data_IF_401517531464
#
_entry.id   IF_401517531464
#
_cell.length_a   1.000
_cell.length_b   1.000
_cell.length_c   1.000
_cell.angle_alpha   90.00
_cell.angle_beta   90.00
_cell.angle_gamma   90.00
#
_symmetry.space_group_name_H-M   'P 1'
#
loop_
_entity.id
_entity.type
_entity.pdbx_description
1 polymer ?
#
# COMPACT_ATOMS: atom_id res chain seq x y z
N UNK A 1 39.52 13.25 5.40
CA UNK A 1 38.17 13.37 6.43
C UNK A 1 37.50 14.47 5.48
N UNK A 2 37.48 14.81 4.26
CA UNK A 2 36.37 15.61 3.26
C UNK A 2 35.20 15.08 2.65
N UNK A 3 35.13 13.36 2.76
CA UNK A 3 34.44 12.94 1.99
C UNK A 3 33.04 12.31 2.80
N UNK A 4 33.11 12.59 3.94
CA UNK A 4 32.21 12.10 5.24
C UNK A 4 31.18 13.52 5.35
N UNK A 5 31.46 14.44 5.25
CA UNK A 5 31.20 15.70 5.36
C UNK A 5 30.13 16.25 4.21
N UNK A 6 30.39 15.70 2.87
CA UNK A 6 29.65 15.83 1.64
C UNK A 6 28.48 14.80 1.42
N UNK A 7 28.48 13.18 1.92
CA UNK A 7 27.77 12.72 1.85
C UNK A 7 26.18 12.94 2.88
N UNK A 8 26.74 13.45 4.20
CA UNK A 8 25.69 14.18 5.59
C UNK A 8 24.83 15.06 4.85
N UNK A 9 25.93 16.42 4.35
CA UNK A 9 24.82 17.18 3.88
C UNK A 9 23.98 17.41 2.27
N UNK A 10 24.31 16.32 1.89
CA UNK A 10 23.50 15.60 0.84
C UNK A 10 22.34 14.93 1.44
N UNK A 11 22.64 13.74 2.35
CA UNK A 11 21.28 13.26 2.97
C UNK A 11 20.47 14.00 3.84
N UNK A 12 21.40 15.12 4.51
CA UNK A 12 19.82 16.16 4.95
C UNK A 12 19.65 17.18 4.16
N UNK A 13 20.04 17.52 2.98
CA UNK A 13 19.49 18.55 1.81
C UNK A 13 17.93 17.31 0.82
N UNK A 14 18.61 15.96 0.73
CA UNK A 14 17.33 15.28 0.17
C UNK A 14 16.52 15.20 1.51
N UNK A 15 16.80 14.98 2.41
CA UNK A 15 15.65 15.03 3.86
C UNK A 15 14.79 15.97 3.62
N UNK A 16 15.48 17.23 3.45
CA UNK A 16 14.74 18.51 3.39
C UNK A 16 13.99 19.11 2.10
N UNK A 17 14.22 18.30 1.20
CA UNK A 17 13.80 18.36 -0.34
C UNK A 17 12.32 18.05 0.01
N UNK A 18 12.82 16.55 0.43
CA UNK A 18 11.59 15.32 0.15
C UNK A 18 10.40 15.85 1.40
N UNK A 19 10.88 16.70 2.64
CA UNK A 19 9.81 17.13 3.35
C UNK A 19 9.48 18.71 2.89
N UNK A 20 10.26 19.27 1.87
CA UNK A 20 9.65 20.74 0.87
C UNK A 20 8.28 19.96 0.10
N UNK A 21 8.79 19.33 -0.58
CA UNK A 21 7.89 18.30 -1.83
C UNK A 21 6.90 18.02 -0.97
N UNK A 22 6.77 16.98 -0.11
CA UNK A 22 5.65 16.94 0.88
C UNK A 22 4.82 18.40 1.39
N UNK A 23 5.57 19.08 2.05
CA UNK A 23 4.84 20.52 2.28
C UNK A 23 4.13 21.39 1.24
N UNK A 24 4.90 21.07 -0.01
CA UNK A 24 3.98 21.94 -1.27
C UNK A 24 2.95 21.01 -1.84
N UNK A 25 3.09 19.95 -1.29
CA UNK A 25 1.83 18.68 -1.70
C UNK A 25 0.80 18.96 -0.70
N UNK A 26 0.65 19.66 0.68
CA UNK A 26 0.11 19.99 1.74
C UNK A 26 -0.11 21.39 1.54
N UNK A 27 0.50 22.17 0.50
CA UNK A 27 0.39 23.63 0.72
C UNK A 27 -1.03 23.96 -0.71
N UNK A 28 -1.73 22.76 -1.30
CA UNK A 28 -2.73 22.84 -1.91
C UNK A 28 -4.00 22.55 -0.79
N UNK A 29 -4.25 23.02 0.03
CA UNK A 29 -5.36 22.85 0.56
C UNK A 29 -5.96 23.96 0.45
N UNK A 30 -6.65 23.84 -0.61
CA UNK A 30 -7.55 24.49 -1.91
C UNK A 30 -8.97 24.77 -0.66
N UNK A 31 -9.02 25.71 0.35
CA UNK A 31 -9.97 26.67 1.00
C UNK A 31 -11.07 25.37 0.61
N UNK A 32 -11.29 24.72 1.78
CA UNK A 32 -12.40 23.27 1.96
C UNK A 32 -13.55 24.35 2.75
N UNK A 33 -14.94 24.14 2.28
CA UNK A 33 -15.76 24.53 3.07
C UNK A 33 -16.32 24.20 4.72
N UNK A 34 -15.15 23.96 4.87
CA UNK A 34 -14.66 23.88 6.11
C UNK A 34 -14.17 24.83 6.89
N UNK A 35 -14.54 25.42 8.35
CA UNK A 35 -14.16 25.97 9.04
C UNK A 35 -12.43 26.04 9.05
N UNK A 36 -11.63 27.27 8.75
CA UNK A 36 -10.34 27.01 8.80
C UNK A 36 -9.54 26.62 10.05
N UNK A 37 -10.48 26.44 11.44
CA UNK A 37 -9.82 25.67 12.52
C UNK A 37 -9.76 24.10 12.86
N UNK A 38 -10.14 23.84 11.70
CA UNK A 38 -10.64 22.67 11.45
C UNK A 38 -9.19 22.41 10.43
N UNK A 39 -8.93 22.58 9.36
CA UNK A 39 -7.57 23.00 8.78
C UNK A 39 -6.39 22.87 10.04
N UNK A 40 -6.35 23.97 10.70
CA UNK A 40 -5.72 23.64 12.05
C UNK A 40 -5.31 22.24 12.73
N UNK A 41 -6.90 22.52 12.73
CA UNK A 41 -6.85 20.94 13.70
C UNK A 41 -6.08 19.55 12.90
N UNK A 42 -6.80 19.47 11.49
CA UNK A 42 -5.79 18.31 10.55
C UNK A 42 -4.03 18.67 10.59
N UNK A 43 -3.97 19.81 10.84
CA UNK A 43 -2.02 20.07 10.20
C UNK A 43 -1.78 19.59 12.06
N UNK A 44 -2.24 19.93 12.67
CA UNK A 44 -1.62 19.36 14.14
C UNK A 44 -2.13 17.64 14.00
N UNK A 45 -2.98 17.05 13.78
CA UNK A 45 -2.83 15.78 13.78
C UNK A 45 -1.93 15.12 12.42
N UNK A 46 -1.11 15.92 11.47
CA UNK A 46 -0.43 15.43 10.77
C UNK A 46 0.91 15.66 11.26
N UNK A 47 1.68 16.73 12.42
CA UNK A 47 2.31 16.92 12.68
C UNK A 47 2.70 16.50 14.14
N UNK A 48 2.10 16.46 15.01
CA UNK A 48 1.74 15.96 16.04
C UNK A 48 2.73 17.27 16.84
N UNK A 49 2.58 18.69 16.50
CA UNK A 49 3.37 19.68 17.06
C UNK A 49 2.66 21.03 16.69
N UNK A 50 2.41 21.81 17.42
CA UNK A 50 1.40 23.02 17.57
C UNK A 50 2.65 24.13 17.05
N UNK A 51 3.91 24.10 16.68
CA UNK A 51 4.45 25.23 16.24
C UNK A 51 4.78 24.55 14.83
N UNK A 52 5.21 23.37 14.17
CA UNK A 52 5.60 23.06 13.05
C UNK A 52 3.83 22.91 12.73
N UNK A 53 3.10 22.94 12.68
CA UNK A 53 1.53 23.36 12.28
C UNK A 53 1.19 24.85 12.23
N UNK A 54 1.96 25.95 12.96
CA UNK A 54 1.66 26.96 12.67
C UNK A 54 2.39 27.30 11.69
N UNK A 55 4.02 27.34 11.56
CA UNK A 55 5.03 27.17 10.59
C UNK A 55 4.35 26.92 9.33
N UNK A 56 3.35 25.51 8.95
CA UNK A 56 3.14 24.88 8.19
C UNK A 56 1.70 25.63 7.49
N UNK A 57 0.86 26.41 8.56
CA UNK A 57 -0.17 27.10 7.90
C UNK A 57 0.07 28.56 7.94
N UNK A 58 1.50 29.08 7.94
CA UNK A 58 2.01 30.74 7.58
C UNK A 58 0.95 31.63 9.03
N UNK A 59 0.77 30.70 10.02
CA UNK A 59 0.02 31.40 11.17
C UNK A 59 0.74 31.76 12.46
N UNK A 60 0.13 32.07 13.70
CA UNK A 60 1.38 32.26 14.62
C UNK A 60 0.59 30.75 15.40
N UNK A 61 1.93 30.54 16.72
CA UNK A 61 1.11 29.20 17.76
C UNK A 61 0.31 29.39 18.11
N UNK A 62 0.47 30.64 19.15
CA UNK A 62 -1.13 30.98 19.92
C UNK A 62 -2.52 30.86 18.88
N UNK A 63 -2.45 31.31 17.94
CA UNK A 63 -3.50 30.71 17.58
C UNK A 63 -3.92 29.35 16.63
N UNK A 64 -2.85 28.63 16.49
CA UNK A 64 -3.40 27.43 16.63
C UNK A 64 -3.83 26.70 17.90
N UNK A 65 -3.42 27.52 18.84
CA UNK A 65 -4.09 26.82 20.28
C UNK A 65 -5.24 27.24 20.59
N UNK A 66 -5.29 28.89 20.05
CA UNK A 66 -7.00 29.35 20.13
C UNK A 66 -8.28 27.99 19.43
N UNK A 67 -7.46 27.59 17.71
CA UNK A 67 -8.78 27.09 17.45
C UNK A 67 -8.48 25.85 17.34
N UNK A 68 -7.55 25.28 18.26
CA UNK A 68 -7.96 23.47 18.99
C UNK A 68 -8.33 24.04 20.33
N UNK A 69 -8.36 25.12 21.11
CA UNK A 69 -9.21 25.16 21.81
C UNK A 69 -10.72 25.77 21.91
N UNK A 70 -10.82 26.31 20.55
CA UNK A 70 -12.13 26.78 20.36
C UNK A 70 -12.98 25.21 20.18
N UNK A 71 -12.09 24.26 19.08
CA UNK A 71 -13.10 22.93 18.78
C UNK A 71 -13.42 22.23 20.18
N UNK A 72 -12.60 22.10 20.91
CA UNK A 72 -12.21 21.48 22.43
C UNK A 72 -13.02 22.06 22.95
N UNK A 73 -13.87 23.06 22.64
CA UNK A 73 -15.30 24.02 23.52
C UNK A 73 -16.40 23.45 22.91
N UNK A 74 -16.22 23.42 21.61
CA UNK A 74 -17.20 23.34 20.50
C UNK A 74 -17.59 21.66 21.23
N UNK A 75 -16.94 20.44 20.83
CA UNK A 75 -17.30 19.59 21.10
C UNK A 75 -17.33 18.86 22.66
N UNK A 76 -17.46 19.79 23.42
CA UNK A 76 -17.02 19.51 25.37
C UNK A 76 -15.98 18.38 25.39
N UNK A 77 -14.70 18.37 24.49
CA UNK A 77 -13.83 17.16 25.19
C UNK A 77 -12.20 17.99 24.62
N UNK A 78 -11.64 16.73 25.39
CA UNK A 78 -9.87 17.52 24.69
C UNK A 78 -9.63 16.65 23.73
N UNK A 79 -8.98 17.25 22.96
CA UNK A 79 -8.52 16.21 21.32
C UNK A 79 -7.19 16.15 21.61
N UNK A 80 -6.30 17.16 22.01
CA UNK A 80 -4.88 16.60 21.98
C UNK A 80 -4.37 16.60 23.94
N UNK A 81 -3.58 15.75 24.09
CA UNK A 81 -3.01 15.60 25.82
C UNK A 81 -1.56 15.68 25.29
N UNK A 82 -0.76 15.78 26.47
CA UNK A 82 0.80 15.91 26.69
C UNK A 82 1.21 14.97 27.73
N UNK A 83 1.85 13.80 27.05
CA UNK A 83 2.50 12.73 27.65
C UNK A 83 3.90 12.66 27.47
N UNK A 84 4.19 12.54 28.98
CA UNK A 84 5.99 12.69 28.84
C UNK A 84 6.78 13.23 27.50
N UNK A 85 6.04 14.54 27.86
CA UNK A 85 6.66 15.93 26.93
C UNK A 85 5.92 15.66 25.14
N UNK A 86 5.43 14.70 24.91
CA UNK A 86 4.63 14.57 23.79
C UNK A 86 3.24 14.65 23.49
N UNK A 87 3.32 15.51 22.47
CA UNK A 87 1.48 15.89 22.15
C UNK A 87 0.88 14.14 21.82
N UNK A 88 0.11 13.60 22.26
CA UNK A 88 -0.79 12.53 22.03
C UNK A 88 -2.45 12.95 21.05
N UNK A 89 -2.78 12.01 20.26
CA UNK A 89 -4.04 12.53 20.24
C UNK A 89 -5.35 11.42 21.14
N UNK A 90 -6.54 12.36 21.80
CA UNK A 90 -7.37 11.47 22.38
C UNK A 90 -8.27 10.66 21.15
N UNK A 91 -8.85 9.71 22.20
CA UNK A 91 -9.75 8.59 21.12
C UNK A 91 -10.85 9.99 20.22
N UNK A 92 -11.16 11.00 20.68
CA UNK A 92 -12.41 12.30 20.07
C UNK A 92 -11.38 12.51 19.39
N UNK A 93 -9.95 13.41 19.41
CA UNK A 93 -9.45 13.52 17.96
C UNK A 93 -9.20 13.11 17.05
N UNK A 94 -9.27 11.09 17.27
CA UNK A 94 -9.15 10.35 16.09
C UNK A 94 -10.96 10.01 15.39
N UNK A 95 -12.00 9.82 16.03
CA UNK A 95 -12.99 10.23 15.73
C UNK A 95 -13.31 11.76 14.89
N UNK A 96 -12.81 12.91 15.12
CA UNK A 96 -12.96 13.65 14.96
C UNK A 96 -11.71 14.30 13.59
N UNK A 97 -10.92 13.30 13.51
CA UNK A 97 -9.96 13.32 11.85
C UNK A 97 -10.36 12.08 11.12
N UNK A 98 -10.75 11.48 11.40
CA UNK A 98 -11.61 10.18 9.83
C UNK A 98 -12.65 11.06 9.77
N UNK A 99 -13.37 11.83 10.67
CA UNK A 99 -14.86 12.67 9.57
C UNK A 99 -14.69 13.60 8.79
N UNK A 100 -13.91 14.30 9.43
CA UNK A 100 -12.69 15.69 8.64
C UNK A 100 -12.13 15.06 7.52
N UNK A 101 -11.19 13.95 6.98
CA UNK A 101 -10.95 13.18 6.51
C UNK A 101 -12.13 12.63 5.04
N UNK A 102 -13.13 11.87 6.01
CA UNK A 102 -14.39 11.41 4.50
C UNK A 102 -14.99 13.37 4.12
N UNK A 103 -15.25 14.06 5.15
CA UNK A 103 -15.69 15.12 4.43
C UNK A 103 -14.48 15.85 3.59
N UNK A 104 -13.60 15.79 3.79
CA UNK A 104 -12.50 16.44 2.87
C UNK A 104 -12.40 15.75 1.18
N UNK A 105 -12.38 14.33 1.29
CA UNK A 105 -13.11 13.58 0.30
C UNK A 105 -13.64 13.77 -0.88
N UNK A 106 -15.04 13.39 0.02
CA UNK A 106 -16.28 14.10 -0.59
C UNK A 106 -16.63 15.20 -1.35
N UNK A 107 -15.63 16.41 -0.53
CA UNK A 107 -15.69 17.66 -1.61
C UNK A 107 -14.59 17.47 -2.51
N UNK A 108 -13.72 16.96 -2.41
CA UNK A 108 -12.90 16.42 -3.99
C UNK A 108 -13.62 15.68 -4.78
N UNK A 109 -14.16 14.83 -4.52
CA UNK A 109 -15.01 14.19 -5.12
C UNK A 109 -15.73 14.97 -6.30
N UNK A 110 -16.90 15.71 -5.71
CA UNK A 110 -17.53 16.69 -6.17
C UNK A 110 -17.03 17.75 -6.63
N UNK A 111 -15.78 18.45 -6.37
CA UNK A 111 -15.07 19.26 -7.17
C UNK A 111 -14.40 18.62 -8.13
N UNK A 112 -14.14 17.39 -8.55
CA UNK A 112 -13.78 16.50 -9.75
C UNK A 112 -15.35 16.34 -10.37
N UNK A 113 -16.28 15.63 -10.12
CA UNK A 113 -17.85 15.91 -10.71
C UNK A 113 -17.71 16.87 -11.05
N UNK A 114 -17.33 18.08 -10.62
CA UNK A 114 -18.02 19.63 -11.24
C UNK A 114 -17.10 19.86 -12.24
N UNK A 115 -15.96 19.69 -12.41
CA UNK A 115 -14.61 20.19 -13.07
C UNK A 115 -14.58 18.99 -14.41
N UNK A 116 -14.73 18.03 -14.23
CA UNK A 116 -14.71 16.84 -15.15
C UNK A 116 -15.93 16.78 -16.52
N UNK A 117 -16.68 17.37 -16.15
CA UNK A 117 -17.64 17.24 -17.43
C UNK A 117 -18.22 15.98 -17.42
N UNK A 118 -18.20 15.12 -17.04
CA UNK A 118 -18.84 13.55 -16.91
C UNK A 118 -17.78 12.91 -16.99
N UNK A 119 -16.74 12.74 -17.39
CA UNK A 119 -15.37 12.37 -16.99
C UNK A 119 -15.14 11.29 -15.59
N UNK A 120 -15.36 9.94 -16.25
CA UNK A 120 -14.93 8.91 -15.02
C UNK A 120 -13.65 8.73 -14.58
N UNK A 121 -13.49 9.54 -13.63
CA UNK A 121 -11.52 9.15 -13.01
C UNK A 121 -11.77 8.27 -12.09
N UNK A 122 -11.02 7.00 -12.38
CA UNK A 122 -10.53 5.48 -11.74
C UNK A 122 -8.96 5.99 -11.02
N UNK A 123 -8.58 6.03 -9.77
CA UNK A 123 -7.66 5.60 -9.59
C UNK A 123 -7.64 4.52 -8.45
N UNK A 124 -6.95 3.71 -9.16
CA UNK A 124 -6.65 2.14 -8.40
C UNK A 124 -4.92 1.81 -8.18
N UNK A 125 -4.77 0.99 -6.93
CA UNK A 125 -3.85 0.88 -6.64
C UNK A 125 -3.82 -1.29 -7.47
N UNK A 126 -2.53 -1.55 -7.28
CA UNK A 126 -2.30 -3.23 -7.74
C UNK A 126 -0.94 -3.93 -6.96
N UNK A 127 -1.18 -4.65 -6.60
CA UNK A 127 0.18 -5.31 -5.96
C UNK A 127 0.69 -6.03 -7.37
N UNK A 128 2.19 -6.41 -7.54
CA UNK A 128 2.39 -6.75 -8.80
C UNK A 128 2.17 -7.66 -9.22
N UNK A 129 1.65 -9.01 -8.55
CA UNK A 129 0.80 -10.21 -9.03
C UNK A 129 -0.21 -9.46 -9.65
N UNK A 130 -1.27 -8.89 -9.27
CA UNK A 130 -2.32 -8.38 -9.62
C UNK A 130 -2.24 -7.78 -10.63
N UNK A 131 -1.56 -6.74 -10.25
CA UNK A 131 -1.64 -5.83 -11.69
C UNK A 131 -0.72 -5.74 -13.06
N UNK A 132 0.31 -6.92 -12.85
CA UNK A 132 0.93 -7.91 -14.26
C UNK A 132 0.17 -9.13 -14.84
N UNK A 133 -0.59 -10.05 -13.77
CA UNK A 133 -0.82 -11.04 -14.33
C UNK A 133 -2.42 -10.99 -14.26
N UNK A 134 -3.08 -10.26 -13.68
CA UNK A 134 -4.87 -10.66 -12.98
C UNK A 134 -5.65 -9.52 -13.36
N UNK A 135 -5.24 -7.99 -13.64
CA UNK A 135 -6.15 -7.46 -13.72
C UNK A 135 -6.00 -6.94 -15.21
N UNK A 136 -5.03 -7.22 -16.18
CA UNK A 136 -5.09 -7.05 -17.51
C UNK A 136 -6.33 -7.06 -18.52
N UNK A 137 -7.18 -8.03 -18.57
CA UNK A 137 -8.51 -8.09 -19.15
C UNK A 137 -9.29 -6.63 -18.84
N UNK A 138 -9.33 -6.77 -17.21
CA UNK A 138 -10.56 -6.01 -16.66
C UNK A 138 -10.19 -4.23 -17.23
N UNK A 139 -8.68 -4.21 -17.70
CA UNK A 139 -8.28 -2.72 -17.60
C UNK A 139 -8.59 -2.57 -19.32
N UNK A 140 -8.82 -3.04 -20.11
CA UNK A 140 -9.05 -3.36 -21.66
C UNK A 140 -10.43 -3.27 -21.93
N UNK A 141 -11.24 -3.81 -21.07
CA UNK A 141 -12.82 -3.77 -20.60
C UNK A 141 -13.13 -1.97 -20.16
N UNK A 142 -12.37 -1.98 -19.44
CA UNK A 142 -12.57 -0.66 -18.77
C UNK A 142 -12.59 0.77 -19.73
N UNK A 143 -11.34 0.35 -20.37
CA UNK A 143 -10.61 1.15 -21.35
C UNK A 143 -11.72 1.56 -22.41
N UNK A 144 -12.29 0.71 -22.85
CA UNK A 144 -13.24 0.57 -23.78
C UNK A 144 -14.41 1.33 -23.59
N UNK A 145 -14.97 1.80 -22.47
CA UNK A 145 -16.07 2.34 -22.39
C UNK A 145 -15.65 3.99 -22.80
N UNK A 146 -16.50 4.79 -23.03
CA UNK A 146 -16.32 6.45 -23.39
C UNK A 146 -16.13 7.18 -21.77
N UNK A 147 -15.59 8.46 -21.85
CA UNK A 147 -14.82 9.32 -20.77
C UNK A 147 -14.67 8.83 -19.61
N UNK A 148 -13.50 8.11 -19.37
CA UNK A 148 -12.79 7.36 -18.80
C UNK A 148 -11.54 7.86 -18.82
N UNK A 149 -10.83 8.25 -17.35
CA UNK A 149 -9.34 8.65 -17.31
C UNK A 149 -8.85 7.08 -16.05
N UNK A 150 -8.04 6.78 -16.38
CA UNK A 150 -7.77 5.56 -15.32
C UNK A 150 -5.77 5.75 -14.71
N UNK A 151 -6.04 5.82 -13.79
CA UNK A 151 -4.44 5.75 -13.22
C UNK A 151 -4.43 4.74 -12.23
N UNK A 152 -3.65 3.80 -12.77
CA UNK A 152 -3.38 2.43 -12.33
C UNK A 152 -1.72 2.91 -11.59
N UNK A 153 -1.53 1.97 -10.09
CA UNK A 153 0.00 2.36 -9.62
C UNK A 153 -0.09 0.89 -8.93
N UNK A 154 1.02 0.22 -9.81
CA UNK A 154 1.69 -0.96 -9.43
C UNK A 154 2.73 -0.44 -8.24
N UNK A 155 2.59 -1.58 -7.10
CA UNK A 155 3.62 -1.80 -5.79
C UNK A 155 3.33 -2.56 -5.06
N UNK A 156 4.26 -2.43 -4.08
CA UNK A 156 3.61 -3.80 -2.83
C UNK A 156 2.83 -2.48 -1.95
N UNK A 157 2.31 -3.65 -1.42
CA UNK A 157 1.13 -3.45 -0.29
C UNK A 157 1.74 -2.18 0.77
N UNK A 158 2.34 -2.13 1.27
CA UNK A 158 3.16 -1.40 2.30
C UNK A 158 2.57 0.35 1.49
N UNK A 159 3.52 0.52 0.42
CA UNK A 159 3.04 1.46 -0.32
C UNK A 159 1.73 1.88 -0.76
N UNK A 160 1.16 1.22 -1.22
CA UNK A 160 -0.62 1.16 -1.50
C UNK A 160 -1.30 1.36 -0.32
N UNK A 161 -1.30 1.21 0.71
CA UNK A 161 -1.73 1.15 1.53
C UNK A 161 -1.37 2.68 1.97
N UNK A 162 -0.19 3.53 2.16
CA UNK A 162 0.28 4.61 2.47
C UNK A 162 -0.54 5.47 0.89
N UNK A 163 -1.12 5.16 -0.20
CA UNK A 163 -1.59 6.11 -1.00
C UNK A 163 -3.13 6.11 -1.03
N UNK A 164 -3.42 5.08 0.09
CA UNK A 164 -4.89 5.26 -0.04
C UNK A 164 -4.92 6.35 1.25
N UNK A 165 -4.40 5.89 2.54
CA UNK A 165 -4.16 6.88 3.66
C UNK A 165 -4.13 8.52 2.82
N UNK A 166 -3.68 8.42 2.24
CA UNK A 166 -3.26 10.34 1.33
C UNK A 166 -3.89 10.41 0.35
N UNK A 167 -5.51 9.24 0.13
CA UNK A 167 -6.10 9.72 -1.03
C UNK A 167 -5.38 9.61 -2.41
N UNK A 168 -4.42 9.48 -2.40
CA UNK A 168 -4.21 8.88 -3.74
C UNK A 168 -4.91 8.30 -4.96
N UNK A 169 -5.39 7.00 -4.12
CA UNK A 169 -5.73 6.56 -4.77
C UNK A 169 -7.47 5.76 -4.42
N UNK A 170 -8.44 5.81 -4.94
CA UNK A 170 -9.70 5.25 -4.63
C UNK A 170 -9.98 3.92 -3.95
N UNK A 171 -9.27 2.98 -4.40
CA UNK A 171 -8.87 1.76 -4.03
C UNK A 171 -7.26 0.54 -4.34
N UNK A 172 -7.59 -0.17 -3.78
CA UNK A 172 -6.70 -0.65 -4.24
C UNK A 172 -6.70 -2.90 -4.23
N UNK A 173 -6.46 -3.48 -4.88
CA UNK A 173 -5.98 -4.95 -4.86
C UNK A 173 -5.13 -5.37 -4.38
N UNK A 174 -4.95 -5.98 -3.58
CA UNK A 174 -4.00 -6.39 -2.81
C UNK A 174 -3.82 -8.01 -2.48
N UNK A 175 -3.00 -8.26 -2.54
CA UNK A 175 -2.61 -9.84 -1.54
C UNK A 175 -1.78 -9.44 -0.74
N UNK A 176 -2.09 -10.07 0.61
CA UNK A 176 -1.34 -10.27 1.69
C UNK A 176 -2.09 -9.37 3.19
N UNK A 177 -1.07 -9.47 4.43
CA UNK A 177 -1.73 -8.54 5.49
C UNK A 177 -1.79 -7.28 5.37
N UNK A 178 -3.04 -6.91 5.68
CA UNK A 178 -3.75 -5.19 6.41
C UNK A 178 -4.21 -4.82 7.79
N UNK A 179 -5.02 -3.91 7.50
CA UNK A 179 -5.08 -3.88 9.02
C UNK A 179 -6.78 -3.15 9.27
N UNK A 180 -7.63 -4.12 9.36
CA UNK A 180 -9.10 -4.52 8.83
C UNK A 180 -9.51 -3.31 10.10
N UNK A 181 -9.03 -2.66 11.27
CA UNK A 181 -9.65 -1.43 11.68
C UNK A 181 -9.54 -0.48 10.57
N UNK A 182 -8.70 -0.40 10.20
CA UNK A 182 -8.33 1.10 9.51
C UNK A 182 -8.78 0.81 7.92
N UNK A 183 -9.32 -0.44 7.05
CA UNK A 183 -9.45 -0.59 5.99
C UNK A 183 -10.39 -1.43 5.68
N UNK A 184 -11.79 -0.53 4.86
CA UNK A 184 -12.76 -1.67 4.33
C UNK A 184 -11.90 -2.93 3.50
N UNK A 185 -12.54 -3.80 2.65
CA UNK A 185 -12.45 -4.95 2.52
C UNK A 185 -13.35 -5.61 1.81
N UNK A 186 -13.05 -6.01 0.22
CA UNK A 186 -14.29 -7.11 -0.15
C UNK A 186 -13.05 -7.74 -0.98
N UNK A 187 -13.81 -9.32 -0.61
CA UNK A 187 -13.02 -10.37 -1.41
C UNK A 187 -12.99 -10.13 -3.01
N UNK A 188 -12.15 -9.89 -3.98
CA UNK A 188 -11.88 -10.00 -4.89
C UNK A 188 -12.28 -11.65 -5.86
N UNK A 189 -10.75 -12.35 -5.42
CA UNK A 189 -10.88 -13.91 -5.73
C UNK A 189 -9.74 -14.65 -4.49
N UNK A 190 -9.46 -15.62 -5.34
CA UNK A 190 -8.98 -16.88 -4.22
C UNK A 190 -8.01 -17.43 -5.17
N UNK A 191 -6.74 -17.50 -4.99
CA UNK A 191 -5.62 -17.57 -5.60
C UNK A 191 -4.59 -18.91 -4.99
N UNK A 192 -4.55 -19.62 -5.55
CA UNK A 192 -3.34 -20.94 -5.18
C UNK A 192 -2.30 -20.01 -5.17
N UNK A 193 -1.27 -20.45 -4.40
CA UNK A 193 0.58 -20.13 -3.94
C UNK A 193 0.98 -21.35 -3.91
N UNK A 194 1.84 -21.45 -5.54
CA UNK A 194 2.53 -22.56 -5.91
C UNK A 194 4.14 -22.40 -5.53
N UNK A 195 4.83 -23.44 -5.85
CA UNK A 195 6.57 -23.35 -6.47
C UNK A 195 6.54 -23.23 -7.68
N UNK A 196 7.83 -22.62 -8.39
CA UNK A 196 8.22 -22.76 -9.87
C UNK A 196 9.18 -23.45 -10.21
N UNK A 197 9.59 -23.95 -10.69
CA UNK A 197 10.87 -24.53 -11.36
C UNK A 197 11.26 -24.73 -12.72
N UNK A 198 12.81 -25.04 -13.19
CA UNK A 198 12.70 -25.59 -14.97
C UNK A 198 11.59 -26.17 -15.12
N UNK A 199 10.94 -26.51 -16.45
CA UNK A 199 10.10 -27.15 -16.43
C UNK A 199 10.45 -28.77 -16.45
N UNK A 200 11.70 -29.52 -16.69
CA UNK A 200 11.97 -30.83 -17.02
C UNK A 200 12.78 -30.48 -15.19
N UNK A 201 12.75 -30.14 -13.99
CA UNK A 201 12.76 -30.33 -13.04
C UNK A 201 11.97 -31.51 -12.52
N UNK A 202 12.71 -31.98 -11.45
CA UNK A 202 12.23 -33.13 -10.85
C UNK A 202 10.93 -32.78 -9.96
N UNK A 203 10.91 -31.51 -9.66
CA UNK A 203 9.73 -31.08 -8.74
C UNK A 203 8.51 -30.98 -9.96
N UNK A 204 8.58 -30.56 -11.20
CA UNK A 204 7.78 -30.39 -12.02
C UNK A 204 6.12 -31.23 -11.89
N UNK A 205 5.29 -31.19 -11.85
CA UNK A 205 3.94 -31.76 -11.63
C UNK A 205 3.80 -32.80 -10.34
N UNK A 206 4.78 -32.00 -9.13
CA UNK A 206 4.58 -32.88 -7.84
C UNK A 206 4.16 -32.32 -6.98
N UNK A 207 3.94 -32.97 -5.51
CA UNK A 207 4.16 -32.71 -4.40
C UNK A 207 5.34 -32.48 -3.62
N UNK A 208 6.16 -31.63 -2.98
CA UNK A 208 7.44 -31.43 -2.51
C UNK A 208 7.23 -31.38 -1.29
N UNK A 209 8.11 -31.94 -0.45
CA UNK A 209 8.44 -31.56 1.21
C UNK A 209 9.41 -30.36 1.45
N UNK A 210 8.85 -30.03 2.28
CA UNK A 210 9.94 -28.92 3.00
C UNK A 210 11.56 -28.94 3.09
N UNK A 211 11.75 -30.10 3.60
CA UNK A 211 13.19 -30.56 3.28
C UNK A 211 13.54 -30.99 1.84
N UNK A 212 13.08 -31.21 0.96
CA UNK A 212 13.53 -31.09 -0.40
C UNK A 212 13.41 -29.78 -0.80
N UNK A 213 12.55 -28.68 -0.94
CA UNK A 213 12.91 -27.00 -0.93
C UNK A 213 14.32 -26.61 -0.63
N UNK A 214 14.80 -27.30 1.20
CA UNK A 214 15.80 -25.82 1.26
C UNK A 214 17.40 -26.48 0.76
N UNK A 215 17.09 -27.66 -0.10
CA UNK A 215 18.32 -28.40 -0.65
C UNK A 215 18.71 -27.33 -1.66
N UNK A 216 17.53 -26.28 -2.81
CA UNK A 216 17.41 -25.66 -3.59
C UNK A 216 17.96 -24.37 -3.46
N UNK A 217 18.67 -23.84 -4.42
CA UNK A 217 18.16 -22.24 -4.49
C UNK A 217 17.14 -21.36 -4.69
N UNK A 218 17.20 -20.37 -3.81
CA UNK A 218 15.62 -20.25 -3.47
C UNK A 218 15.74 -19.24 -3.77
N UNK A 219 15.00 -18.10 -5.17
CA UNK A 219 14.93 -16.72 -5.60
C UNK A 219 13.81 -16.11 -4.93
N UNK A 220 13.82 -15.57 -4.25
CA UNK A 220 12.47 -15.03 -3.72
C UNK A 220 12.36 -13.14 -4.08
N UNK A 221 11.32 -12.65 -3.64
CA UNK A 221 11.01 -11.44 -3.66
C UNK A 221 11.55 -10.37 -2.67
N UNK A 222 11.97 -9.36 -2.54
CA UNK A 222 12.19 -8.45 -1.67
C UNK A 222 11.29 -8.23 -0.24
N UNK A 223 11.75 -7.92 0.82
CA UNK A 223 11.12 -7.62 2.29
C UNK A 223 10.07 -6.85 1.79
N UNK A 224 8.83 -7.07 2.82
CA UNK A 224 7.98 -6.72 2.25
C UNK A 224 6.64 -6.91 1.05
N UNK A 225 7.18 -7.84 0.42
CA UNK A 225 6.15 -8.12 -0.40
C UNK A 225 5.44 -9.15 0.08
N UNK A 226 3.99 -9.27 -0.54
CA UNK A 226 3.59 -10.19 -0.46
C UNK A 226 3.56 -12.00 -0.22
N UNK A 227 3.85 -11.96 -1.47
CA UNK A 227 4.65 -13.58 -1.55
C UNK A 227 5.82 -13.90 -0.98
N UNK A 228 6.44 -12.84 -0.33
CA UNK A 228 7.68 -13.21 0.57
C UNK A 228 6.91 -13.86 1.95
N UNK A 229 6.36 -12.83 2.52
CA UNK A 229 5.41 -12.79 3.66
C UNK A 229 4.74 -14.24 3.92
N UNK A 230 4.15 -14.87 2.68
CA UNK A 230 3.62 -16.25 2.75
C UNK A 230 4.26 -17.54 3.04
N UNK A 231 5.45 -17.38 2.30
CA UNK A 231 6.68 -18.17 2.09
C UNK A 231 7.50 -17.90 3.71
N UNK A 232 7.69 -17.48 4.06
CA UNK A 232 7.92 -16.77 5.75
C UNK A 232 7.23 -17.76 6.71
N UNK A 233 5.92 -17.20 6.70
CA UNK A 233 4.64 -18.04 7.22
C UNK A 233 4.94 -19.42 6.93
N UNK A 234 4.86 -19.74 6.08
CA UNK A 234 4.81 -21.63 5.35
C UNK A 234 6.20 -22.01 6.05
N UNK A 235 7.04 -21.75 5.98
CA UNK A 235 8.29 -21.85 6.45
C UNK A 235 8.06 -22.17 8.02
N UNK A 236 7.78 -21.26 8.73
CA UNK A 236 7.62 -21.06 10.30
C UNK A 236 6.68 -21.94 10.58
N UNK A 237 5.75 -22.48 9.80
CA UNK A 237 4.51 -23.92 10.46
C UNK A 237 5.82 -24.89 10.06
N UNK A 238 6.61 -24.73 9.52
CA UNK A 238 7.65 -26.04 10.00
C UNK A 238 8.95 -25.90 10.45
N UNK A 239 8.93 -24.79 11.52
CA UNK A 239 10.27 -24.33 11.98
C UNK A 239 11.59 -24.63 11.39
N UNK A 240 11.30 -23.90 10.15
CA UNK A 240 12.15 -23.50 8.98
C UNK A 240 12.58 -21.60 8.79
N UNK A 241 12.99 -21.68 8.43
CA UNK A 241 13.39 -20.17 7.94
C UNK A 241 13.85 -20.16 6.45
N UNK A 242 14.14 -18.83 5.84
CA UNK A 242 14.84 -18.75 4.12
C UNK A 242 16.66 -19.05 4.75
N UNK A 243 17.13 -18.98 5.75
CA UNK A 243 18.64 -19.25 6.04
C UNK A 243 18.98 -20.42 5.91
N UNK A 244 17.69 -21.04 5.91
CA UNK A 244 17.86 -22.64 5.63
C UNK A 244 18.23 -23.77 4.38
N UNK A 245 18.32 -22.46 3.65
CA UNK A 245 17.95 -22.75 1.94
C UNK A 245 19.67 -23.00 2.14
N UNK A 246 20.04 -23.90 1.05
CA UNK A 246 21.28 -24.32 0.48
C UNK A 246 22.06 -22.93 -0.18
N UNK A 247 21.13 -21.77 -0.50
CA UNK A 247 21.72 -20.58 -1.05
C UNK A 247 19.99 -20.15 -1.52
N UNK A 248 19.56 -18.50 -0.81
CA UNK A 248 18.54 -17.45 -1.38
C UNK A 248 19.18 -16.18 -1.73
N UNK A 249 18.17 -15.92 -3.29
CA UNK A 249 18.44 -14.84 -3.69
C UNK A 249 17.51 -14.03 -3.84
N UNK A 250 18.04 -12.58 -3.71
CA UNK A 250 16.99 -11.64 -3.34
C UNK A 250 16.45 -10.85 -4.89
N UNK A 251 15.27 -11.07 -5.49
CA UNK A 251 15.10 -9.99 -6.67
C UNK A 251 13.87 -9.48 -6.72
N UNK A 252 13.53 -8.01 -6.79
CA UNK A 252 11.97 -7.45 -7.36
C UNK A 252 11.59 -7.64 -8.36
N UNK A 253 11.64 -7.99 -9.18
CA UNK A 253 11.33 -8.21 -10.79
C UNK A 253 11.02 -9.95 -10.55
N UNK A 254 9.92 -9.72 -11.15
CA UNK A 254 9.29 -11.29 -11.41
C UNK A 254 9.58 -11.79 -12.90
N UNK A 255 9.82 -10.88 -13.76
CA UNK A 255 10.30 -11.12 -15.08
C UNK A 255 11.85 -11.87 -14.98
N UNK A 256 12.62 -10.91 -14.44
CA UNK A 256 14.05 -11.57 -14.19
C UNK A 256 13.47 -13.05 -12.95
N UNK A 257 13.16 -13.13 -12.36
CA UNK A 257 12.57 -14.50 -11.09
C UNK A 257 12.37 -15.54 -12.44
N UNK A 258 11.45 -15.25 -13.12
CA UNK A 258 11.06 -16.21 -14.03
C UNK A 258 12.11 -16.39 -15.09
N UNK A 259 13.09 -15.55 -15.72
CA UNK A 259 14.03 -15.73 -16.41
C UNK A 259 15.09 -16.44 -15.90
N UNK A 260 15.52 -16.31 -15.01
CA UNK A 260 16.34 -17.10 -13.52
C UNK A 260 15.86 -18.79 -13.56
N UNK A 261 14.73 -18.68 -13.38
CA UNK A 261 13.99 -20.11 -12.99
C UNK A 261 14.09 -21.03 -14.25
N UNK A 262 13.67 -20.40 -15.26
CA UNK A 262 13.97 -20.50 -17.02
C UNK A 262 15.61 -21.33 -17.43
N UNK A 263 16.23 -20.39 -16.40
CA UNK A 263 17.75 -20.90 -17.02
C UNK A 263 18.32 -21.94 -15.85
N UNK A 264 17.83 -22.32 -14.99
CA UNK A 264 17.98 -23.68 -13.90
C UNK A 264 18.93 -22.82 -12.87
N UNK A 265 18.75 -21.80 -12.00
CA UNK A 265 18.94 -21.03 -10.92
C UNK A 265 19.02 -21.81 -10.40
N UNK A 266 17.62 -22.04 -9.63
CA UNK A 266 16.62 -22.42 -8.65
C UNK A 266 15.47 -22.89 -8.66
N UNK A 267 15.04 -22.67 -7.81
CA UNK A 267 13.01 -22.25 -7.37
C UNK A 267 12.66 -21.49 -6.68
N UNK A 268 11.26 -20.97 -7.11
CA UNK A 268 10.64 -19.39 -6.53
C UNK A 268 9.27 -20.25 -6.12
N UNK A 269 8.87 -19.20 -4.84
CA UNK A 269 7.00 -19.41 -4.97
C UNK A 269 6.55 -17.96 -5.71
N UNK A 270 5.15 -18.27 -6.24
CA UNK A 270 4.45 -17.64 -6.44
C UNK A 270 2.78 -18.02 -6.67
N UNK A 271 2.01 -16.71 -7.17
CA UNK A 271 0.66 -17.07 -7.81
C UNK A 271 0.74 -17.86 -8.78
N UNK A 272 -0.25 -19.01 -8.54
CA UNK A 272 -0.33 -19.59 -9.91
C UNK A 272 -0.69 -19.47 -10.78
N UNK A 273 -1.88 -17.94 -10.90
CA UNK A 273 -1.88 -16.90 -12.36
C UNK A 273 -0.25 -17.06 -12.96
N UNK A 274 0.85 -16.48 -12.25
CA UNK A 274 1.56 -16.15 -13.01
C UNK A 274 2.37 -17.47 -13.23
N UNK A 275 2.81 -18.64 -12.82
CA UNK A 275 3.02 -19.42 -12.98
C UNK A 275 2.58 -20.32 -14.27
N UNK A 276 0.75 -19.91 -14.39
CA UNK A 276 0.38 -20.24 -15.85
C UNK A 276 0.60 -19.45 -16.63
N UNK A 277 0.98 -18.23 -16.60
CA UNK A 277 1.66 -17.28 -17.76
C UNK A 277 2.45 -17.51 -18.60
N UNK A 278 3.27 -18.56 -17.99
CA UNK A 278 4.68 -19.12 -19.09
C UNK A 278 4.48 -20.40 -19.17
N UNK A 279 4.55 -21.29 -20.34
CA UNK A 279 4.46 -22.54 -20.53
C UNK A 279 5.84 -23.45 -20.21
N UNK A 280 6.76 -22.53 -19.98
CA UNK A 280 8.25 -23.52 -19.48
C UNK A 280 8.58 -23.59 -18.50
N UNK A 281 7.44 -22.91 -17.17
CA UNK A 281 8.07 -23.24 -16.09
C UNK A 281 6.98 -24.44 -15.68
N UNK A 282 7.81 -25.42 -14.84
CA UNK A 282 7.59 -26.19 -13.67
C UNK A 282 6.76 -25.92 -13.05
N UNK A 283 5.46 -26.85 -12.45
CA UNK A 283 4.52 -26.37 -11.49
C UNK A 283 4.99 -27.10 -10.41
N UNK A 284 5.48 -26.99 -8.88
CA UNK A 284 4.84 -27.86 -7.84
C UNK A 284 4.33 -27.42 -6.97
N UNK A 285 3.97 -28.20 -5.75
CA UNK A 285 3.07 -27.58 -4.63
C UNK A 285 4.21 -28.10 -3.42
N UNK A 286 3.55 -27.42 -1.89
CA UNK A 286 4.40 -28.29 -0.80
C UNK A 286 3.66 -29.27 -0.52
N UNK A 287 3.64 -30.25 0.26
CA UNK A 287 2.93 -31.30 0.85
C UNK A 287 2.41 -31.06 2.00
N UNK A 288 0.90 -31.60 2.10
CA UNK A 288 -0.06 -30.84 2.94
C UNK A 288 -0.91 -30.37 2.58
N UNK A 289 -1.81 -28.86 2.86
CA UNK A 289 -2.72 -28.44 2.33
C UNK A 289 -2.37 -27.50 1.53
N UNK A 290 -3.01 -26.86 0.88
CA UNK A 290 -2.71 -26.59 -0.48
C UNK A 290 -2.66 -24.71 0.22
N UNK A 291 -1.78 -24.33 -0.23
CA UNK A 291 -1.65 -22.35 0.19
C UNK A 291 -3.04 -22.02 -0.82
N UNK A 292 -3.87 -21.65 -0.65
CA UNK A 292 -4.68 -20.27 -0.98
C UNK A 292 -4.90 -19.13 -0.59
N UNK A 293 -4.99 -18.15 -1.17
CA UNK A 293 -5.01 -16.73 -0.82
C UNK A 293 -6.17 -15.93 -1.25
N UNK A 294 -6.39 -15.34 -0.25
CA UNK A 294 -7.03 -13.36 -1.07
C UNK A 294 -6.41 -12.59 -1.51
N UNK A 295 -6.69 -12.37 -2.46
CA UNK A 295 -6.65 -11.22 -3.15
C UNK A 295 -8.12 -10.43 -2.74
N UNK A 296 -8.01 -8.85 -2.52
CA UNK A 296 -8.58 -8.29 -1.81
C UNK A 296 -9.00 -6.89 -2.19
N UNK A 297 -10.08 -6.40 -2.60
CA UNK A 297 -10.29 -4.67 -2.75
C UNK A 297 -10.41 -4.17 -1.18
N UNK A 298 -9.41 -3.30 -1.42
CA UNK A 298 -9.39 -2.12 -0.03
C UNK A 298 -8.88 -1.77 -0.35
N UNK A 299 -9.92 -0.64 0.67
CA UNK A 299 -10.37 0.94 0.61
C UNK A 299 -10.77 1.85 2.11
N UNK A 300 -10.31 3.09 2.09
CA UNK A 300 -10.88 3.53 3.61
C UNK A 300 -11.93 3.24 3.90
N UNK A 301 -12.61 2.87 5.34
CA UNK A 301 -13.44 2.60 5.35
C UNK A 301 -14.40 3.53 5.21
N UNK A 302 -14.46 4.99 5.83
CA UNK A 302 -15.06 6.26 5.19
C UNK A 302 -15.29 6.39 4.02
N UNK A 303 -14.45 6.06 3.14
CA UNK A 303 -14.60 6.26 1.75
C UNK A 303 -15.62 5.57 0.88
N UNK A 304 -16.52 6.27 0.30
CA UNK A 304 -17.63 5.94 -0.91
C UNK A 304 -16.80 5.39 -1.90
N UNK A 305 -16.59 4.17 -2.13
CA UNK A 305 -15.88 3.81 -3.55
C UNK A 305 -16.59 2.47 -3.70
N UNK A 306 -17.69 2.27 -3.60
CA UNK A 306 -19.11 1.89 -4.08
C UNK A 306 -19.25 1.78 -5.92
N UNK A 307 -19.57 3.29 -6.55
CA UNK A 307 -19.89 3.62 -7.84
C UNK A 307 -18.56 3.59 -8.16
N UNK A 308 -17.40 3.57 -8.11
CA UNK A 308 -16.23 3.30 -8.76
C UNK A 308 -15.83 1.59 -8.72
N UNK A 309 -16.25 0.87 -7.67
CA UNK A 309 -15.83 -0.73 -7.96
C UNK A 309 -16.69 -1.08 -8.52
N UNK A 310 -17.89 -0.75 -8.97
CA UNK A 310 -18.95 -1.65 -9.74
C UNK A 310 -18.87 -1.06 -11.49
N UNK A 311 -17.76 -0.20 -11.62
CA UNK A 311 -17.10 0.96 -13.27
C UNK A 311 -16.12 -0.60 -13.61
N UNK A 312 -15.31 -0.94 -12.88
CA UNK A 312 -14.33 -1.75 -13.31
C UNK A 312 -14.24 -3.31 -12.52
N UNK A 313 -14.85 -3.83 -11.03
CA UNK A 313 -14.92 -5.02 -11.12
C UNK A 313 -15.88 -5.88 -11.82
#
# INVERSE_FOLDING_TARGET
MSFYYTISNAYKKKTTQKKLSDINRMGEFKKIMLDHRTETFMAVCNVMNYREAAELLHITQPAVTQHIQFLEKEYDCHLFLYENRKLIKTPAAQMLEDYLRTVQQRENFLREKIKNNGLRELRIGATKTIGDYVITDRIHDFLNQPDIALTLIVDNTKHLLHLLEQNTLDYAIIEGFFDKNRFGSQLYRREPFVGICPKDHPFASREVSVEEILKETLIHREKGSGTLAILEEKLLEHNESLERFHRHICISSFKMIIDLIKSGYGISFVYEVLAKSDPELGIFTLKGEPIVREFNVIYLKHADVREKMEWFL
#
